data_IF_057653660844
#
_entry.id   IF_057653660844
#
_cell.length_a   1.000
_cell.length_b   1.000
_cell.length_c   1.000
_cell.angle_alpha   90.00
_cell.angle_beta   90.00
_cell.angle_gamma   90.00
#
_symmetry.space_group_name_H-M   'P 1'
#
loop_
_entity.id
_entity.type
_entity.pdbx_description
1 polymer ?
#
# COMPACT_ATOMS: atom_id res chain seq x y z
N UNK A 1 51.03 58.75 42.88
CA UNK A 1 51.01 58.54 44.28
C UNK A 1 51.28 56.61 44.31
N UNK A 2 52.56 56.17 44.40
CA UNK A 2 52.87 55.05 45.63
C UNK A 2 52.26 53.78 44.87
N UNK A 3 53.74 53.07 44.09
CA UNK A 3 54.77 52.10 44.76
C UNK A 3 54.18 50.54 44.98
N UNK A 4 55.25 50.18 44.82
CA UNK A 4 54.95 48.62 44.54
C UNK A 4 54.96 47.90 46.16
N UNK A 5 54.33 46.59 46.30
CA UNK A 5 54.78 45.73 47.34
C UNK A 5 54.25 44.08 46.71
N UNK A 6 55.28 43.60 46.10
CA UNK A 6 55.50 41.90 46.48
C UNK A 6 55.88 41.57 47.89
N UNK A 7 55.07 40.46 48.84
CA UNK A 7 55.77 39.93 49.60
C UNK A 7 55.38 38.62 49.04
N UNK A 8 56.31 38.12 49.17
CA UNK A 8 56.72 36.14 49.31
C UNK A 8 57.19 35.93 50.61
N UNK A 9 55.60 34.68 50.99
CA UNK A 9 56.66 34.30 52.20
C UNK A 9 56.32 32.79 52.04
N UNK A 10 57.22 32.17 51.71
CA UNK A 10 57.62 30.57 52.10
C UNK A 10 56.33 29.82 52.26
N UNK A 11 56.17 28.42 52.35
CA UNK A 11 55.69 26.94 52.73
C UNK A 11 56.35 26.58 54.02
N UNK A 12 55.37 26.05 54.73
CA UNK A 12 55.93 25.08 56.02
C UNK A 12 55.37 23.71 55.27
N UNK A 13 55.75 22.64 55.36
CA UNK A 13 55.26 21.62 55.38
C UNK A 13 55.00 20.88 56.60
N UNK A 14 53.66 20.44 57.35
CA UNK A 14 53.46 19.48 58.27
C UNK A 14 53.03 17.95 57.40
N UNK A 15 53.88 16.96 57.47
CA UNK A 15 53.54 15.66 57.73
C UNK A 15 52.33 14.95 58.85
N UNK A 16 51.02 14.52 58.80
CA UNK A 16 50.29 14.42 59.25
C UNK A 16 50.07 12.59 58.45
N UNK A 17 50.97 11.45 59.18
CA UNK A 17 50.46 10.25 58.23
C UNK A 17 48.93 10.31 59.44
N UNK A 18 48.32 9.48 58.59
CA UNK A 18 46.87 8.81 58.85
C UNK A 18 46.51 7.85 57.90
N UNK A 19 47.19 6.62 58.42
CA UNK A 19 46.51 5.81 57.73
C UNK A 19 45.30 5.32 58.39
N UNK A 20 43.92 5.03 57.21
CA UNK A 20 42.89 4.89 57.86
C UNK A 20 42.22 3.71 56.47
N UNK A 21 42.48 2.96 56.64
CA UNK A 21 41.71 1.73 55.65
C UNK A 21 40.06 2.06 56.00
N UNK A 22 39.49 1.48 54.93
CA UNK A 22 38.49 0.93 54.57
C UNK A 22 37.19 0.68 53.29
N UNK A 23 37.53 -0.18 52.55
CA UNK A 23 36.88 -0.15 51.51
C UNK A 23 35.63 0.12 51.24
N UNK A 24 35.42 1.59 50.61
CA UNK A 24 34.42 1.79 49.46
C UNK A 24 34.00 0.87 48.52
N UNK A 25 33.61 -0.29 48.87
CA UNK A 25 33.68 -1.70 48.17
C UNK A 25 32.35 -0.96 47.24
N UNK A 26 32.90 -0.67 45.77
CA UNK A 26 32.23 -0.62 44.88
C UNK A 26 30.83 -2.06 44.63
N UNK A 27 30.06 -1.61 45.09
CA UNK A 27 28.43 -2.34 45.04
C UNK A 27 28.28 -2.48 43.95
N UNK A 28 28.81 -3.38 42.48
CA UNK A 28 28.40 -3.72 41.80
C UNK A 28 27.28 -4.90 41.93
N UNK A 29 26.31 -4.36 42.60
CA UNK A 29 24.38 -5.33 42.61
C UNK A 29 24.81 -5.72 41.22
N UNK A 30 23.76 -7.38 41.11
CA UNK A 30 24.10 -8.33 40.04
C UNK A 30 23.75 -7.39 38.82
N UNK A 31 24.49 -7.51 38.01
CA UNK A 31 24.20 -7.30 36.46
C UNK A 31 22.88 -7.52 35.75
N UNK A 32 21.93 -6.99 36.12
CA UNK A 32 20.23 -7.57 35.49
C UNK A 32 21.01 -7.84 33.95
N UNK A 33 20.43 -8.61 33.59
CA UNK A 33 20.86 -9.08 32.03
C UNK A 33 19.46 -9.62 31.16
N UNK A 34 19.18 -8.75 29.85
CA UNK A 34 17.65 -8.93 29.14
C UNK A 34 17.68 -10.25 28.72
N UNK A 35 16.60 -10.82 28.70
CA UNK A 35 16.68 -12.68 28.60
C UNK A 35 15.53 -12.45 27.50
N UNK A 36 14.48 -11.53 27.35
CA UNK A 36 13.93 -11.36 25.91
C UNK A 36 13.55 -9.83 25.77
N UNK A 37 12.78 -9.64 24.28
CA UNK A 37 12.49 -8.48 24.20
C UNK A 37 11.33 -8.97 23.14
N UNK A 38 10.02 -8.14 23.98
CA UNK A 38 8.83 -7.94 23.53
C UNK A 38 8.62 -6.92 22.59
N UNK A 39 7.57 -7.11 21.06
CA UNK A 39 7.56 -6.00 20.38
C UNK A 39 5.70 -5.96 20.10
N UNK A 40 5.44 -5.16 19.96
CA UNK A 40 3.71 -4.38 20.19
C UNK A 40 4.16 -3.63 18.65
N UNK A 41 3.30 -3.52 17.39
CA UNK A 41 2.81 -2.96 16.78
C UNK A 41 1.29 -1.73 16.99
N UNK A 42 1.05 -0.54 17.25
CA UNK A 42 -0.14 -0.12 17.31
C UNK A 42 -1.62 -0.83 16.04
N UNK A 43 -0.54 -0.79 14.92
CA UNK A 43 -1.27 -1.72 14.18
C UNK A 43 -0.36 -2.49 12.95
N UNK A 44 -1.11 -3.55 12.69
CA UNK A 44 -0.16 -4.57 11.91
C UNK A 44 -0.41 -4.42 10.66
N UNK A 45 -1.54 -3.90 10.24
CA UNK A 45 -1.66 -3.71 8.47
C UNK A 45 -1.59 -2.30 8.86
N UNK A 46 -1.16 -1.44 7.60
CA UNK A 46 -1.52 -0.33 7.46
C UNK A 46 -1.31 0.42 5.73
N UNK A 47 -1.69 1.64 5.21
CA UNK A 47 -1.79 1.95 3.34
C UNK A 47 -0.34 2.58 3.99
N UNK A 48 -0.31 2.65 2.67
CA UNK A 48 1.02 3.54 2.00
C UNK A 48 1.02 5.19 2.36
N UNK A 49 1.48 5.79 3.05
CA UNK A 49 1.52 7.18 3.76
C UNK A 49 1.10 7.37 5.09
N UNK A 50 0.28 6.22 5.90
CA UNK A 50 -0.09 5.89 6.83
C UNK A 50 1.10 6.02 7.90
N UNK A 51 1.12 6.11 9.20
CA UNK A 51 1.86 5.66 9.92
C UNK A 51 1.42 4.83 11.11
N UNK A 52 2.09 4.28 11.79
CA UNK A 52 1.66 3.52 13.65
C UNK A 52 2.81 3.70 14.45
N UNK A 53 2.97 3.13 15.34
CA UNK A 53 4.00 3.27 16.43
C UNK A 53 4.24 2.00 16.82
N UNK A 54 5.73 1.34 17.19
CA UNK A 54 6.27 0.39 17.51
C UNK A 54 7.18 0.65 19.19
N UNK A 55 6.42 -0.22 19.80
CA UNK A 55 6.88 -0.81 21.07
C UNK A 55 7.63 -1.82 21.26
N UNK A 56 8.41 -1.70 22.46
CA UNK A 56 9.25 -2.57 22.87
C UNK A 56 9.30 -2.62 24.32
N UNK A 57 9.44 -3.70 24.92
CA UNK A 57 9.60 -4.10 26.68
C UNK A 57 11.43 -4.94 26.86
N UNK A 58 11.88 -4.98 27.00
CA UNK A 58 13.02 -6.19 27.65
C UNK A 58 12.10 -6.23 29.04
N UNK A 59 12.72 -7.80 29.02
CA UNK A 59 12.46 -8.51 30.26
C UNK A 59 13.88 -8.69 30.80
N UNK A 60 14.35 -8.53 32.47
CA UNK A 60 15.67 -9.13 32.30
C UNK A 60 15.48 -9.94 33.69
N UNK A 61 17.13 -10.65 33.66
CA UNK A 61 17.01 -11.65 34.53
C UNK A 61 16.63 -11.81 36.38
N UNK A 62 16.28 -10.38 36.47
CA UNK A 62 15.19 -10.58 38.06
C UNK A 62 13.86 -10.38 37.47
N UNK A 63 13.32 -10.66 36.60
CA UNK A 63 12.09 -10.49 36.24
C UNK A 63 11.05 -8.91 36.53
N UNK A 64 12.25 -7.95 36.27
CA UNK A 64 11.42 -7.01 36.28
C UNK A 64 11.86 -6.06 34.56
N UNK A 65 10.92 -5.25 34.12
CA UNK A 65 10.90 -4.47 32.76
C UNK A 65 11.44 -3.54 32.50
N UNK A 66 11.91 -3.08 30.99
CA UNK A 66 12.14 -2.00 30.99
C UNK A 66 11.77 -1.48 29.26
N UNK A 67 11.57 -0.61 29.55
CA UNK A 67 11.17 0.06 27.82
C UNK A 67 12.28 0.37 26.74
N UNK A 68 12.03 -0.33 25.55
CA UNK A 68 13.28 -0.08 24.58
C UNK A 68 12.84 1.09 23.81
N UNK A 69 13.15 2.54 23.98
CA UNK A 69 12.55 3.39 22.85
C UNK A 69 13.87 3.82 22.05
N UNK A 70 14.75 3.45 21.62
CA UNK A 70 15.67 3.74 20.53
C UNK A 70 16.40 2.29 20.24
N UNK A 71 16.70 2.31 18.52
CA UNK A 71 17.35 1.11 17.59
C UNK A 71 16.80 0.55 17.20
N UNK A 72 15.30 0.99 16.93
CA UNK A 72 14.59 0.65 15.95
C UNK A 72 15.09 0.66 13.91
N UNK A 73 14.96 -0.81 13.31
CA UNK A 73 14.91 -1.20 12.16
C UNK A 73 13.90 -1.63 11.34
N UNK A 74 14.09 -1.49 9.96
CA UNK A 74 13.14 -2.53 9.58
C UNK A 74 14.20 -3.67 8.48
N UNK A 75 13.84 -4.37 7.99
CA UNK A 75 14.34 -5.19 6.92
C UNK A 75 13.55 -5.03 5.40
N UNK A 76 12.72 -4.24 5.72
CA UNK A 76 12.39 -3.67 3.73
C UNK A 76 12.13 -2.65 4.14
N UNK A 77 12.93 -1.30 4.20
CA UNK A 77 12.20 0.21 4.26
C UNK A 77 11.70 0.26 2.87
N UNK A 78 11.72 -0.53 1.77
CA UNK A 78 10.72 -0.02 0.70
C UNK A 78 8.94 -0.38 0.84
N UNK A 79 8.97 -1.34 1.98
CA UNK A 79 7.56 -1.31 2.42
C UNK A 79 7.37 -0.51 3.42
N UNK A 80 7.97 -0.81 4.55
CA UNK A 80 7.77 0.12 5.52
C UNK A 80 9.09 0.86 6.40
N UNK A 81 9.73 1.94 6.64
CA UNK A 81 10.10 2.48 7.12
C UNK A 81 10.19 2.72 9.01
N UNK A 82 10.88 2.90 9.37
CA UNK A 82 10.78 2.88 11.07
C UNK A 82 11.41 4.06 11.83
N UNK A 83 11.49 4.86 12.44
CA UNK A 83 12.25 6.00 12.87
C UNK A 83 12.84 5.65 14.22
N UNK A 84 14.19 5.82 14.71
CA UNK A 84 14.87 5.54 15.54
C UNK A 84 13.81 5.49 16.70
N UNK A 85 12.73 6.47 16.95
CA UNK A 85 11.75 6.72 18.25
C UNK A 85 10.53 5.56 18.02
N UNK A 86 10.69 4.27 17.07
CA UNK A 86 9.53 3.68 16.78
C UNK A 86 8.40 3.83 16.21
N UNK A 87 8.89 5.52 15.65
CA UNK A 87 7.25 5.67 14.29
C UNK A 87 7.69 4.86 12.94
N UNK A 88 6.66 4.02 12.44
CA UNK A 88 6.52 3.44 11.35
C UNK A 88 5.77 4.13 10.21
N UNK A 89 6.46 4.03 8.90
CA UNK A 89 5.34 4.99 8.42
C UNK A 89 5.52 3.93 6.81
N UNK A 90 4.14 3.73 6.24
CA UNK A 90 4.06 2.88 5.14
C UNK A 90 4.53 3.53 3.45
N UNK A 91 5.44 3.01 3.20
CA UNK A 91 6.17 3.61 1.70
C UNK A 91 5.91 2.67 0.86
N UNK A 92 5.23 1.66 0.61
CA UNK A 92 5.00 0.81 -0.59
C UNK A 92 4.51 -0.60 -0.30
N UNK A 93 3.68 -1.36 -1.30
CA UNK A 93 3.17 -2.30 -1.26
C UNK A 93 3.76 -3.76 -0.47
N UNK A 94 4.02 -4.23 0.43
CA UNK A 94 4.64 -5.15 1.03
C UNK A 94 4.69 -5.61 2.57
N UNK A 95 5.57 -6.12 3.07
CA UNK A 95 5.44 -7.20 4.25
C UNK A 95 6.66 -6.56 4.89
N UNK A 96 7.31 -6.19 6.16
CA UNK A 96 8.45 -5.48 6.29
C UNK A 96 8.57 -6.26 8.23
N UNK A 97 9.53 -6.66 8.43
CA UNK A 97 10.09 -7.29 9.82
C UNK A 97 9.98 -5.26 10.43
N UNK A 98 9.60 -5.31 11.45
CA UNK A 98 9.85 -4.30 12.48
C UNK A 98 10.36 -4.86 13.22
N UNK A 99 12.01 -4.52 13.79
CA UNK A 99 12.71 -4.75 14.81
C UNK A 99 14.27 -3.99 15.93
N UNK A 100 14.32 -4.61 17.19
CA UNK A 100 15.07 -3.86 17.74
C UNK A 100 15.69 -4.33 18.51
N UNK A 101 17.13 -4.81 18.89
CA UNK A 101 18.12 -5.39 19.27
C UNK A 101 18.25 -4.79 20.72
N UNK A 102 18.20 -5.43 22.16
CA UNK A 102 18.97 -5.07 22.94
C UNK A 102 19.46 -6.35 24.12
N UNK A 103 20.72 -5.69 24.65
CA UNK A 103 21.50 -6.83 25.34
C UNK A 103 21.55 -8.21 24.81
N UNK A 104 22.02 -8.17 23.74
CA UNK A 104 22.00 -8.77 22.51
C UNK A 104 20.84 -10.25 22.03
N UNK A 105 19.65 -9.38 22.58
CA UNK A 105 18.34 -9.85 22.15
C UNK A 105 17.44 -8.91 21.40
N UNK A 106 16.87 -10.25 20.45
CA UNK A 106 15.85 -9.49 19.49
C UNK A 106 14.22 -9.36 19.63
N UNK A 107 13.68 -8.09 19.33
CA UNK A 107 12.22 -8.33 19.46
C UNK A 107 11.92 -8.14 18.47
N UNK A 108 10.66 -8.39 17.67
CA UNK A 108 10.21 -8.18 16.19
C UNK A 108 8.67 -8.50 16.06
N UNK A 109 8.07 -7.44 15.18
CA UNK A 109 7.03 -8.07 14.63
C UNK A 109 6.90 -7.83 13.41
N UNK A 110 5.68 -8.12 12.73
CA UNK A 110 5.60 -7.94 11.08
C UNK A 110 4.40 -7.13 10.16
N UNK A 111 4.82 -5.85 9.75
CA UNK A 111 3.77 -5.31 9.43
C UNK A 111 3.24 -5.78 7.84
N UNK A 112 2.10 -5.18 7.68
CA UNK A 112 1.59 -5.69 6.11
C UNK A 112 1.54 -3.80 5.83
N UNK A 113 2.05 -3.69 4.44
CA UNK A 113 1.69 -1.91 4.08
C UNK A 113 0.47 -2.90 2.69
N UNK A 114 -0.25 -2.00 2.52
CA UNK A 114 -1.23 -2.05 1.19
C UNK A 114 -1.08 -0.90 0.38
N UNK A 115 -1.11 -0.82 -0.66
CA UNK A 115 -1.67 0.45 -2.38
C UNK A 115 -3.02 1.06 -1.56
N UNK A 116 -3.03 1.99 -1.87
CA UNK A 116 -4.37 2.61 -1.66
C UNK A 116 -5.24 2.79 -3.35
N UNK A 117 -6.01 2.36 -2.94
CA UNK A 117 -7.29 2.14 -3.88
C UNK A 117 -8.52 3.03 -3.56
N UNK A 118 -8.69 3.65 -2.43
CA UNK A 118 -10.16 4.57 -1.87
C UNK A 118 -9.72 5.35 -2.70
N UNK A 119 -11.02 6.21 -3.33
CA UNK A 119 -11.15 7.30 -4.59
C UNK A 119 -11.58 6.87 -5.82
N UNK A 120 -12.18 7.65 -6.35
CA UNK A 120 -12.27 8.01 -7.79
C UNK A 120 -11.10 7.56 -8.95
N UNK A 121 -10.80 6.88 -9.20
CA UNK A 121 -10.13 6.88 -10.50
C UNK A 121 -10.41 7.23 -12.08
N UNK A 122 -9.77 7.70 -12.88
CA UNK A 122 -10.41 8.40 -13.88
C UNK A 122 -9.07 7.59 -15.25
N UNK A 123 -9.19 7.51 -16.11
CA UNK A 123 -8.14 7.42 -17.62
C UNK A 123 -8.68 6.73 -18.62
N UNK A 124 -8.11 5.96 -19.78
CA UNK A 124 -8.57 5.39 -20.73
C UNK A 124 -8.36 4.52 -20.43
N UNK A 125 -8.84 3.28 -21.13
CA UNK A 125 -8.84 1.80 -21.58
C UNK A 125 -8.33 1.94 -22.85
N UNK A 126 -7.43 1.06 -23.72
CA UNK A 126 -7.27 0.80 -25.05
C UNK A 126 -6.90 -0.45 -25.37
N UNK A 127 -8.17 -0.49 -26.65
CA UNK A 127 -8.52 -1.83 -26.80
C UNK A 127 -7.22 -2.19 -27.73
N UNK A 128 -6.48 -3.51 -27.28
CA UNK A 128 -5.58 -4.29 -27.73
C UNK A 128 -5.41 -5.70 -28.34
N UNK A 129 -7.30 -6.10 -28.55
CA UNK A 129 -7.32 -7.03 -29.10
C UNK A 129 -9.10 -7.38 -28.93
N UNK A 130 -9.81 -8.00 -30.34
CA UNK A 130 -10.80 -8.64 -30.41
C UNK A 130 -10.83 -9.93 -31.00
N UNK A 131 -12.15 -10.73 -30.36
CA UNK A 131 -12.22 -11.98 -31.25
C UNK A 131 -13.63 -12.29 -30.76
N UNK A 132 -14.27 -12.59 -32.36
CA UNK A 132 -15.84 -12.74 -32.55
C UNK A 132 -15.82 -14.05 -32.50
N UNK A 133 -16.59 -15.03 -32.16
CA UNK A 133 -16.79 -16.30 -32.20
C UNK A 133 -18.60 -16.64 -32.57
N UNK A 134 -18.86 -17.42 -33.52
CA UNK A 134 -20.60 -18.00 -33.49
C UNK A 134 -21.34 -17.02 -34.46
N UNK A 135 -22.47 -16.58 -33.79
CA UNK A 135 -22.93 -15.54 -34.50
C UNK A 135 -22.62 -13.82 -34.12
N UNK A 136 -21.62 -13.87 -33.70
CA UNK A 136 -20.64 -12.46 -33.84
C UNK A 136 -19.30 -12.94 -34.52
N UNK A 137 -19.36 -13.69 -35.67
CA UNK A 137 -17.86 -13.35 -36.76
C UNK A 137 -18.35 -12.57 -37.11
N UNK A 138 -17.21 -11.29 -37.80
CA UNK A 138 -17.46 -10.41 -39.00
C UNK A 138 -17.21 -9.11 -37.68
N UNK A 139 -17.72 -9.34 -36.61
CA UNK A 139 -18.06 -8.16 -35.52
C UNK A 139 -16.83 -7.26 -35.08
N UNK A 140 -15.88 -7.70 -34.73
CA UNK A 140 -14.71 -7.47 -34.92
C UNK A 140 -13.73 -6.02 -35.56
N UNK A 141 -14.08 -7.06 -37.57
CA UNK A 141 -13.97 -6.19 -38.33
C UNK A 141 -14.98 -5.38 -38.60
N UNK A 142 -15.87 -5.48 -38.71
CA UNK A 142 -16.73 -4.09 -38.89
C UNK A 142 -17.01 -3.01 -37.89
N UNK A 143 -16.53 -3.32 -36.68
CA UNK A 143 -17.17 -2.31 -35.46
C UNK A 143 -15.97 -1.78 -34.99
N UNK A 144 -14.94 -2.16 -35.27
CA UNK A 144 -13.62 -2.24 -34.64
C UNK A 144 -12.38 -2.50 -35.81
N UNK A 145 -12.42 -1.78 -36.60
CA UNK A 145 -11.46 -2.14 -37.67
C UNK A 145 -10.03 -1.75 -36.67
N UNK A 146 -9.83 -0.97 -35.69
CA UNK A 146 -8.20 -0.18 -35.63
C UNK A 146 -8.01 -0.47 -33.85
N UNK A 147 -7.61 -1.72 -33.66
CA UNK A 147 -6.81 -2.09 -32.47
C UNK A 147 -6.07 -0.39 -31.64
N UNK A 148 -6.30 0.24 -30.67
CA UNK A 148 -5.77 1.57 -30.28
C UNK A 148 -6.68 2.67 -30.03
N UNK A 149 -7.80 1.90 -30.79
CA UNK A 149 -9.89 2.70 -30.02
C UNK A 149 -9.68 2.69 -28.69
N UNK A 150 -9.69 3.80 -27.71
CA UNK A 150 -9.43 4.36 -26.29
C UNK A 150 -10.71 4.16 -25.89
N UNK A 151 -10.84 4.06 -24.65
CA UNK A 151 -12.40 4.09 -23.86
C UNK A 151 -12.69 4.97 -22.58
N UNK A 152 -12.87 5.63 -22.08
CA UNK A 152 -13.27 5.73 -20.61
C UNK A 152 -13.47 4.86 -19.43
N UNK A 153 -12.22 4.74 -18.95
CA UNK A 153 -12.44 4.22 -17.73
C UNK A 153 -12.36 4.88 -16.49
N UNK A 154 -13.02 4.14 -15.64
CA UNK A 154 -13.24 4.68 -13.86
C UNK A 154 -13.53 3.34 -13.40
N UNK A 155 -13.17 3.67 -11.97
CA UNK A 155 -13.26 2.98 -10.65
C UNK A 155 -13.41 4.05 -9.77
N UNK A 156 -14.62 3.20 -9.14
CA UNK A 156 -14.85 3.89 -7.91
C UNK A 156 -15.21 2.98 -6.45
N UNK A 157 -13.92 3.06 -5.72
CA UNK A 157 -13.81 2.45 -4.83
C UNK A 157 -13.52 2.99 -3.64
N UNK A 158 -14.34 2.05 -2.48
CA UNK A 158 -13.57 2.45 -0.80
C UNK A 158 -12.78 0.89 -0.40
N UNK A 159 -12.14 1.48 0.27
CA UNK A 159 -11.15 0.60 0.72
C UNK A 159 -10.90 0.78 2.35
N UNK A 160 -11.02 -0.86 2.82
CA UNK A 160 -10.55 -1.10 4.59
C UNK A 160 -9.48 -1.69 4.39
N UNK A 161 -8.15 -1.28 4.59
CA UNK A 161 -6.79 -1.75 4.39
C UNK A 161 -6.80 -3.01 2.60
N UNK A 162 -6.74 -4.51 3.38
CA UNK A 162 -6.73 -5.51 2.18
C UNK A 162 -7.90 -5.55 1.13
N UNK A 163 -8.95 -5.15 1.50
CA UNK A 163 -10.24 -4.97 0.88
C UNK A 163 -10.51 -3.93 -0.18
N UNK A 164 -11.12 -4.17 -1.58
CA UNK A 164 -11.35 -2.94 -1.74
C UNK A 164 -12.75 -3.26 -2.18
N UNK A 165 -13.79 -2.27 -2.21
CA UNK A 165 -14.96 -2.44 -2.81
C UNK A 165 -15.49 -1.24 -3.36
N UNK A 166 -16.43 -0.99 -4.73
CA UNK A 166 -16.47 -0.40 -5.37
C UNK A 166 -17.20 -0.62 -6.69
N UNK A 167 -17.57 0.48 -7.83
CA UNK A 167 -18.58 0.12 -9.04
C UNK A 167 -16.61 0.45 -10.50
N UNK A 168 -16.75 -0.29 -11.41
CA UNK A 168 -16.37 -0.15 -12.57
C UNK A 168 -17.13 0.68 -13.63
N UNK A 169 -16.68 1.38 -14.42
CA UNK A 169 -17.50 1.90 -15.58
C UNK A 169 -16.31 1.42 -16.80
N UNK A 170 -16.41 1.30 -17.99
CA UNK A 170 -16.11 0.85 -19.16
C UNK A 170 -17.13 1.98 -20.33
N UNK A 171 -16.55 2.26 -20.90
CA UNK A 171 -17.38 3.21 -22.22
C UNK A 171 -18.66 3.87 -21.84
N UNK A 172 -18.86 4.48 -20.27
CA UNK A 172 -20.43 4.90 -19.95
C UNK A 172 -21.03 4.09 -19.45
N UNK A 173 -20.50 2.46 -19.68
CA UNK A 173 -21.41 1.29 -18.77
C UNK A 173 -20.55 0.68 -17.48
N UNK A 174 -21.77 1.34 -16.55
CA UNK A 174 -21.52 1.29 -15.00
C UNK A 174 -21.52 0.03 -14.38
N UNK A 175 -20.85 -1.12 -14.29
CA UNK A 175 -20.76 -2.54 -13.75
C UNK A 175 -21.42 -2.26 -12.08
N UNK A 176 -22.04 -3.10 -11.73
CA UNK A 176 -22.89 -3.14 -10.42
C UNK A 176 -21.47 -3.80 -9.73
N UNK A 177 -21.69 -3.49 -7.74
CA UNK A 177 -19.95 -3.14 -7.04
C UNK A 177 -20.07 -4.47 -6.97
N UNK A 178 -18.51 -4.49 -7.11
CA UNK A 178 -17.48 -5.33 -6.50
C UNK A 178 -16.97 -5.42 -4.85
N UNK A 179 -16.76 -6.79 -4.80
CA UNK A 179 -15.07 -7.33 -3.39
C UNK A 179 -14.28 -7.41 -4.25
N UNK A 180 -13.29 -7.05 -3.83
CA UNK A 180 -11.90 -7.63 -4.23
C UNK A 180 -10.66 -7.38 -3.05
N UNK A 181 -10.25 -8.96 -2.75
CA UNK A 181 -8.71 -8.36 -2.11
C UNK A 181 -7.79 -8.22 -3.01
N UNK A 182 -6.64 -7.44 -2.05
CA UNK A 182 -5.22 -7.21 -2.79
C UNK A 182 -4.01 -7.71 -2.25
N UNK A 183 -3.99 -8.25 -3.47
CA UNK A 183 -3.42 -9.64 -4.05
C UNK A 183 -1.94 -9.19 -2.92
N UNK A 184 -0.31 -10.41 -3.09
CA UNK A 184 0.08 -9.88 -2.24
C UNK A 184 1.19 -8.96 -3.40
N UNK A 185 1.29 -8.97 -4.67
CA UNK A 185 1.90 -8.06 -5.17
C UNK A 185 1.25 -6.64 -5.46
N UNK A 186 -0.38 -6.42 -4.77
CA UNK A 186 -0.96 -4.91 -4.06
C UNK A 186 -1.77 -5.10 -5.45
N UNK A 187 -2.00 -6.07 -6.39
CA UNK A 187 -2.91 -6.10 -7.64
C UNK A 187 -3.91 -6.47 -7.04
N UNK A 188 -5.57 -5.40 -7.69
CA UNK A 188 -6.79 -6.52 -7.50
C UNK A 188 -7.38 -7.00 -8.63
N UNK A 189 -7.95 -7.74 -8.11
CA UNK A 189 -8.75 -8.30 -9.73
C UNK A 189 -10.26 -8.63 -9.33
N UNK A 190 -11.34 -8.32 -10.25
CA UNK A 190 -12.88 -7.95 -10.12
C UNK A 190 -13.26 -8.34 -11.24
N UNK A 191 -14.33 -9.19 -11.23
CA UNK A 191 -15.42 -9.25 -12.62
C UNK A 191 -16.94 -8.60 -12.03
N UNK A 192 -17.69 -7.99 -12.83
CA UNK A 192 -18.80 -7.07 -12.82
C UNK A 192 -19.25 -7.43 -14.26
N UNK A 193 -21.00 -7.31 -14.01
CA UNK A 193 -21.32 -7.61 -15.22
C UNK A 193 -23.06 -7.07 -15.29
N UNK A 194 -23.27 -6.84 -16.15
CA UNK A 194 -24.66 -5.94 -16.77
C UNK A 194 -25.19 -6.34 -17.78
N UNK A 195 -26.59 -6.12 -18.21
CA UNK A 195 -27.14 -5.78 -19.09
C UNK A 195 -27.45 -4.76 -20.17
N UNK A 196 -26.72 -4.50 -21.25
CA UNK A 196 -27.07 -3.47 -22.14
C UNK A 196 -27.88 -3.64 -23.26
N UNK A 197 -29.59 -3.65 -23.50
CA UNK A 197 -30.52 -3.70 -24.18
C UNK A 197 -30.02 -5.09 -25.07
N UNK A 198 -30.22 -5.98 -24.02
CA UNK A 198 -30.38 -7.69 -24.74
C UNK A 198 -29.15 -8.41 -25.12
N UNK A 199 -28.06 -7.40 -24.26
CA UNK A 199 -26.76 -8.22 -24.69
C UNK A 199 -26.03 -7.61 -23.13
N UNK A 200 -25.48 -9.20 -22.52
CA UNK A 200 -25.28 -9.31 -21.57
C UNK A 200 -23.56 -9.08 -21.55
N UNK A 201 -23.30 -7.98 -20.90
CA UNK A 201 -21.96 -7.34 -20.91
C UNK A 201 -21.11 -7.68 -19.34
N UNK A 202 -19.94 -9.02 -19.36
CA UNK A 202 -19.17 -9.30 -18.09
C UNK A 202 -17.76 -8.82 -18.74
N UNK A 203 -17.32 -7.96 -18.06
CA UNK A 203 -16.19 -7.08 -17.55
C UNK A 203 -15.17 -7.74 -16.48
N UNK A 204 -13.78 -7.92 -16.49
CA UNK A 204 -13.25 -8.14 -15.78
C UNK A 204 -12.34 -7.17 -15.37
N UNK A 205 -11.44 -6.57 -14.68
CA UNK A 205 -10.50 -5.87 -13.86
C UNK A 205 -9.31 -5.83 -13.79
N UNK A 206 -8.05 -6.42 -14.14
CA UNK A 206 -6.91 -6.50 -13.45
C UNK A 206 -6.28 -5.51 -13.29
N UNK A 207 -6.03 -4.54 -12.04
CA UNK A 207 -5.83 -3.06 -11.39
C UNK A 207 -4.67 -3.52 -10.87
N UNK A 208 -3.43 -2.46 -10.71
CA UNK A 208 -2.38 -2.62 -10.07
C UNK A 208 -1.89 -1.19 -9.81
N UNK A 209 -1.46 -0.52 -8.40
CA UNK A 209 -0.63 0.66 -8.60
C UNK A 209 0.37 0.67 -9.37
N UNK A 210 0.83 1.86 -9.80
CA UNK A 210 1.84 2.62 -10.59
C UNK A 210 2.36 3.75 -9.78
N UNK A 211 2.82 3.59 -8.85
CA UNK A 211 3.21 4.76 -7.63
C UNK A 211 2.09 5.12 -6.89
N UNK A 212 2.01 5.95 -6.16
CA UNK A 212 0.83 6.19 -5.26
C UNK A 212 -0.10 7.16 -5.87
N UNK A 213 0.17 7.38 -7.02
CA UNK A 213 -0.87 8.19 -8.11
C UNK A 213 -2.05 8.12 -8.77
N UNK A 214 -1.33 6.46 -9.25
CA UNK A 214 -1.88 5.94 -10.59
C UNK A 214 -2.30 4.26 -10.49
N UNK A 215 -3.00 3.80 -11.22
CA UNK A 215 -3.12 2.61 -11.15
C UNK A 215 -3.21 2.24 -13.22
N UNK A 216 -2.44 1.35 -12.76
CA UNK A 216 -2.39 0.77 -14.18
C UNK A 216 -2.73 -0.69 -14.22
N UNK A 217 -3.06 -1.17 -15.24
CA UNK A 217 -3.98 -2.80 -15.56
C UNK A 217 -4.63 -3.29 -17.18
N UNK A 218 -5.15 -4.03 -17.08
CA UNK A 218 -5.64 -4.69 -18.11
C UNK A 218 -7.32 -4.57 -17.72
N UNK A 219 -8.04 -4.59 -19.02
CA UNK A 219 -9.65 -4.37 -18.84
C UNK A 219 -10.04 -5.40 -20.00
N UNK A 220 -10.74 -6.87 -19.58
CA UNK A 220 -11.54 -8.04 -20.44
C UNK A 220 -13.05 -7.45 -20.57
N UNK A 221 -13.61 -7.52 -21.88
CA UNK A 221 -14.68 -7.91 -21.88
C UNK A 221 -15.57 -8.41 -22.43
N UNK A 222 -16.60 -9.71 -21.89
CA UNK A 222 -17.51 -10.25 -22.74
C UNK A 222 -18.53 -10.02 -23.31
N UNK A 223 -18.77 -10.06 -24.30
CA UNK A 223 -20.20 -9.84 -25.07
C UNK A 223 -20.85 -11.33 -25.45
N UNK A 224 -22.21 -11.17 -24.98
CA UNK A 224 -22.85 -12.85 -24.97
C UNK A 224 -24.49 -12.20 -25.24
N UNK A 225 -25.20 -12.79 -25.77
CA UNK A 225 -26.68 -12.43 -26.06
C UNK A 225 -27.80 -13.85 -25.87
N UNK A 226 -28.89 -13.67 -25.07
CA UNK A 226 -29.70 -14.74 -24.63
C UNK A 226 -29.85 -15.10 -26.30
N UNK A 227 -29.94 -16.48 -26.49
CA UNK A 227 -30.37 -17.40 -27.85
C UNK A 227 -29.31 -17.16 -28.92
N UNK A 228 -28.25 -16.41 -28.97
CA UNK A 228 -26.93 -16.40 -29.79
C UNK A 228 -25.70 -17.21 -29.24
N UNK A 229 -25.56 -18.03 -29.91
CA UNK A 229 -24.09 -18.76 -29.63
C UNK A 229 -23.06 -17.85 -30.02
N UNK A 230 -21.95 -18.35 -29.09
CA UNK A 230 -20.56 -17.40 -29.01
C UNK A 230 -20.61 -16.58 -28.25
N UNK A 231 -19.55 -15.51 -28.19
CA UNK A 231 -19.41 -14.32 -27.84
C UNK A 231 -18.25 -13.56 -29.04
N UNK A 232 -18.39 -12.59 -28.40
CA UNK A 232 -17.30 -11.37 -28.44
C UNK A 232 -16.60 -10.87 -27.18
N UNK A 233 -14.86 -11.23 -27.56
CA UNK A 233 -14.12 -11.22 -26.19
C UNK A 233 -13.29 -9.73 -26.85
N UNK A 234 -13.28 -8.50 -25.89
CA UNK A 234 -12.37 -7.42 -25.92
C UNK A 234 -11.60 -7.60 -25.13
N UNK A 235 -9.73 -7.03 -25.12
CA UNK A 235 -8.83 -6.88 -24.52
C UNK A 235 -8.49 -6.07 -24.67
N UNK A 236 -8.23 -5.02 -23.07
CA UNK A 236 -7.10 -3.68 -23.77
C UNK A 236 -6.47 -3.36 -22.51
N UNK A 237 -5.77 -2.83 -22.67
CA UNK A 237 -4.74 -2.01 -21.73
C UNK A 237 -5.01 -1.04 -21.44
N UNK A 238 -4.61 -0.44 -19.87
CA UNK A 238 -4.70 0.34 -19.13
C UNK A 238 -3.50 0.87 -18.63
N UNK A 239 -3.07 2.08 -19.44
CA UNK A 239 -1.83 2.64 -19.55
C UNK A 239 -1.55 3.40 -18.21
N UNK A 240 -2.76 4.23 -17.57
CA UNK A 240 -2.85 5.07 -16.44
C UNK A 240 -4.51 5.03 -16.08
N UNK A 241 -4.94 5.25 -14.78
CA UNK A 241 -5.78 5.90 -14.19
C UNK A 241 -5.59 6.71 -13.42
N UNK A 242 -5.80 7.69 -13.36
CA UNK A 242 -5.29 9.23 -12.56
C UNK A 242 -6.07 9.24 -11.09
N UNK A 243 -6.08 9.70 -10.09
CA UNK A 243 -6.65 9.78 -9.04
C UNK A 243 -7.30 10.99 -9.56
N UNK A 244 -8.70 11.32 -9.36
CA UNK A 244 -9.47 12.75 -9.80
C UNK A 244 -10.32 12.63 -8.67
N UNK A 245 -10.47 14.42 -8.11
CA UNK A 245 -11.38 14.77 -7.99
C UNK A 245 -13.00 15.17 -8.38
N UNK A 246 -12.68 15.10 -9.95
CA UNK A 246 -13.62 15.54 -10.77
C UNK A 246 -14.26 14.35 -11.56
N UNK A 247 -15.28 14.15 -11.72
CA UNK A 247 -15.62 13.42 -13.21
C UNK A 247 -15.85 14.00 -14.38
N UNK A 248 -15.00 13.23 -14.82
CA UNK A 248 -14.71 13.13 -16.72
C UNK A 248 -15.59 13.05 -17.44
N UNK A 249 -16.50 13.75 -18.31
CA UNK A 249 -17.13 13.68 -19.48
C UNK A 249 -16.91 12.91 -20.25
N UNK A 250 -17.90 12.02 -20.16
CA UNK A 250 -17.89 10.70 -21.49
C UNK A 250 -17.59 10.98 -22.50
N UNK A 251 -16.55 10.59 -23.80
CA UNK A 251 -16.45 10.85 -24.86
C UNK A 251 -17.13 10.59 -25.53
N UNK A 252 -17.88 11.52 -26.37
CA UNK A 252 -18.88 11.82 -27.52
C UNK A 252 -18.98 10.55 -28.50
N UNK A 253 -17.86 9.99 -28.34
CA UNK A 253 -17.80 8.45 -29.40
C UNK A 253 -18.24 7.10 -28.99
N UNK A 254 -18.50 6.92 -27.18
CA UNK A 254 -18.55 5.98 -26.34
C UNK A 254 -20.44 5.63 -26.50
N UNK A 255 -20.89 6.27 -26.89
CA UNK A 255 -22.41 6.24 -26.54
C UNK A 255 -22.80 5.90 -28.34
N UNK A 256 -22.12 6.18 -29.15
CA UNK A 256 -22.27 6.37 -30.62
C UNK A 256 -22.77 4.43 -30.94
N UNK A 257 -21.70 3.75 -30.29
CA UNK A 257 -21.19 2.24 -30.50
C UNK A 257 -21.87 1.21 -29.56
N UNK A 258 -22.35 1.62 -28.90
CA UNK A 258 -23.75 0.25 -27.61
C UNK A 258 -24.64 0.55 -28.24
N UNK A 259 -25.22 1.75 -29.28
CA UNK A 259 -25.81 2.29 -30.20
C UNK A 259 -25.94 1.19 -31.40
N UNK A 260 -24.76 1.22 -31.96
CA UNK A 260 -24.37 0.06 -33.11
C UNK A 260 -24.62 -0.98 -32.64
N UNK A 261 -23.77 -1.75 -31.56
CA UNK A 261 -23.90 -2.91 -31.30
C UNK A 261 -25.57 -3.50 -31.07
N UNK A 262 -26.60 -2.42 -30.58
CA UNK A 262 -27.45 -2.94 -30.07
C UNK A 262 -28.68 -2.94 -30.97
N UNK A 263 -28.38 -2.04 -32.46
CA UNK A 263 -28.49 -1.82 -34.26
C UNK A 263 -28.17 -3.00 -34.55
N UNK A 264 -27.42 -3.53 -34.42
CA UNK A 264 -27.10 -5.17 -34.98
C UNK A 264 -27.66 -6.38 -34.40
N UNK A 265 -27.65 -6.25 -32.89
CA UNK A 265 -28.22 -7.54 -32.44
C UNK A 265 -29.30 -7.17 -31.30
N UNK A 266 -29.71 -6.02 -30.84
CA UNK A 266 -30.61 -5.89 -29.78
C UNK A 266 -32.14 -6.42 -30.57
N UNK A 267 -32.86 -6.50 -29.88
CA UNK A 267 -33.89 -7.19 -30.26
C UNK A 267 -35.14 -5.61 -30.98
N UNK A 268 -35.41 -6.25 -32.26
CA UNK A 268 -36.75 -5.49 -32.90
C UNK A 268 -37.78 -4.99 -32.30
#
# INVERSE_FOLDING_TARGET
MRAFASCFVTVVAVLLVGCGDDGGGDVTGPSSTVTAVSVVLGASEILVGETTTATATATLSTGATQSVTTGWRSDQPGAATVSDSGTVTGVGNGRATIYVVTGGRQGQQVIRVYPVYRGTWTGLSTVTGCTASGAWVGFCESEFSDLGDSFDTRLAASQILGTVTGTGTSAGVTFPGFTAPIDADGAIQFTGATDVGGIRDEATWHLRPAGTASLTGSLIEVFTAPGLSGAVTYTSSIAALTRTTAVLAPAARDRERVSAALRRFGPR
#
